data_IF_564848432338
#
_entry.id   IF_564848432338
#
_cell.length_a   1.000
_cell.length_b   1.000
_cell.length_c   1.000
_cell.angle_alpha   90.00
_cell.angle_beta   90.00
_cell.angle_gamma   90.00
#
_symmetry.space_group_name_H-M   'P 1'
#
loop_
_entity.id
_entity.type
_entity.pdbx_description
1 polymer ?
#
# COMPACT_ATOMS: atom_id res chain seq x y z
N UNK A 1 30.74 72.72 12.45
CA UNK A 1 32.03 71.77 12.84
C UNK A 1 31.70 70.13 13.52
N UNK A 2 31.64 69.14 12.94
CA UNK A 2 31.50 67.95 12.95
C UNK A 2 30.48 66.86 12.40
N UNK A 3 30.83 65.51 12.63
CA UNK A 3 30.51 64.55 11.63
C UNK A 3 29.58 64.14 13.05
N UNK A 4 28.44 63.39 11.97
CA UNK A 4 27.72 62.11 12.51
C UNK A 4 26.22 62.36 12.24
N UNK A 5 25.59 61.36 11.71
CA UNK A 5 25.53 60.10 11.25
C UNK A 5 24.83 59.43 10.08
N UNK A 6 25.85 58.30 9.57
CA UNK A 6 25.15 57.73 8.49
C UNK A 6 24.10 57.30 8.33
N UNK A 7 23.20 57.74 7.27
CA UNK A 7 22.40 56.42 6.24
C UNK A 7 23.04 54.92 6.23
N UNK A 8 22.34 54.16 7.21
CA UNK A 8 22.42 52.64 6.70
C UNK A 8 21.03 51.95 6.32
N UNK A 9 20.90 52.12 4.93
CA UNK A 9 19.50 51.45 4.41
C UNK A 9 20.54 49.91 4.18
N UNK A 10 20.93 48.99 4.71
CA UNK A 10 21.55 47.88 4.22
C UNK A 10 20.28 46.97 3.82
N UNK A 11 20.30 47.03 2.22
CA UNK A 11 19.55 45.94 1.02
C UNK A 11 19.98 44.39 1.24
N UNK A 12 19.22 43.75 2.08
CA UNK A 12 19.74 42.13 1.96
C UNK A 12 19.16 41.94 0.65
N UNK A 13 19.86 41.81 -0.19
CA UNK A 13 20.53 40.78 -1.34
C UNK A 13 19.93 39.68 -1.05
N UNK A 14 18.83 39.16 -1.05
CA UNK A 14 18.23 37.03 -1.39
C UNK A 14 19.26 37.05 -2.68
N UNK A 15 20.24 35.88 -2.02
CA UNK A 15 20.85 35.79 -3.61
C UNK A 15 20.11 34.12 -3.40
N UNK A 16 19.32 34.37 -4.63
CA UNK A 16 18.58 33.10 -5.29
C UNK A 16 19.38 31.63 -5.43
N UNK A 17 18.91 30.19 -5.01
CA UNK A 17 19.61 29.16 -5.01
C UNK A 17 19.91 28.81 -6.25
N UNK A 18 21.27 28.77 -6.48
CA UNK A 18 22.04 28.21 -7.91
C UNK A 18 21.47 26.49 -8.01
N UNK A 19 20.39 26.44 -9.01
CA UNK A 19 19.67 25.34 -9.02
C UNK A 19 20.40 24.25 -9.72
N UNK A 20 21.65 24.90 -10.40
CA UNK A 20 22.65 24.16 -11.38
C UNK A 20 23.87 22.89 -10.88
N UNK A 21 23.23 21.90 -9.56
CA UNK A 21 23.93 21.58 -9.12
C UNK A 21 23.92 20.26 -9.75
N UNK A 22 24.68 19.70 -11.01
CA UNK A 22 24.29 18.70 -11.34
C UNK A 22 24.51 17.63 -10.12
N UNK A 23 23.62 16.38 -10.01
CA UNK A 23 23.33 15.66 -9.06
C UNK A 23 24.22 14.52 -10.12
N UNK A 24 25.74 14.32 -9.37
CA UNK A 24 26.64 13.30 -10.02
C UNK A 24 25.42 11.91 -9.59
N UNK A 25 24.83 11.17 -10.87
CA UNK A 25 23.83 9.81 -10.37
C UNK A 25 25.33 9.37 -10.43
N UNK A 26 25.57 8.42 -9.01
CA UNK A 26 25.89 7.66 -8.37
C UNK A 26 25.92 6.48 -9.01
N UNK A 27 26.32 6.36 -10.18
CA UNK A 27 25.61 4.33 -10.94
C UNK A 27 25.61 3.88 -9.90
N UNK A 28 23.99 3.25 -9.59
CA UNK A 28 23.86 1.79 -8.61
C UNK A 28 24.74 0.95 -9.35
N UNK A 29 25.57 0.50 -7.93
CA UNK A 29 25.90 -1.32 -8.20
C UNK A 29 24.94 -1.76 -9.40
N UNK A 30 25.78 -2.65 -10.16
CA UNK A 30 25.06 -3.84 -10.81
C UNK A 30 24.13 -4.80 -10.39
N UNK A 31 23.44 -4.66 -10.51
CA UNK A 31 21.76 -5.49 -9.86
C UNK A 31 22.81 -6.92 -9.62
N UNK A 32 23.01 -7.28 -8.61
CA UNK A 32 23.40 -8.57 -8.12
C UNK A 32 22.78 -9.75 -8.01
N UNK A 33 23.35 -10.16 -9.19
CA UNK A 33 22.79 -11.95 -10.00
C UNK A 33 21.92 -12.79 -8.99
N UNK A 34 20.75 -12.98 -9.68
CA UNK A 34 19.59 -13.99 -9.31
C UNK A 34 20.17 -15.37 -7.39
N UNK A 35 20.55 -14.21 -6.57
CA UNK A 35 20.71 -14.92 -5.22
C UNK A 35 19.43 -16.12 -5.62
N UNK A 36 19.29 -16.88 -5.81
CA UNK A 36 18.06 -18.18 -5.75
C UNK A 36 18.67 -18.69 -4.04
N UNK A 37 18.10 -17.82 -3.33
CA UNK A 37 18.05 -18.54 -2.45
C UNK A 37 16.89 -20.06 -1.41
N UNK A 38 17.44 -20.76 -1.25
CA UNK A 38 16.81 -22.16 -0.77
C UNK A 38 16.30 -22.01 0.56
N UNK A 39 14.73 -22.85 0.50
CA UNK A 39 13.87 -22.74 1.53
C UNK A 39 14.06 -22.26 2.77
N UNK A 40 15.40 -23.48 2.95
CA UNK A 40 16.00 -22.95 4.64
C UNK A 40 16.63 -21.66 5.13
N UNK A 41 17.09 -21.14 4.05
CA UNK A 41 17.76 -20.22 4.20
C UNK A 41 16.64 -18.81 4.71
N UNK A 42 15.57 -19.04 3.60
CA UNK A 42 14.71 -18.19 3.67
C UNK A 42 13.72 -18.44 4.94
N UNK A 43 13.64 -19.48 5.28
CA UNK A 43 12.88 -19.62 6.31
C UNK A 43 13.79 -19.12 7.81
N UNK A 44 14.91 -19.62 7.60
CA UNK A 44 16.51 -19.17 8.74
C UNK A 44 16.25 -17.38 8.55
N UNK A 45 15.85 -17.00 7.25
CA UNK A 45 15.75 -15.41 7.57
C UNK A 45 14.30 -14.80 8.12
N UNK A 46 13.50 -15.40 7.55
CA UNK A 46 11.95 -15.03 8.28
C UNK A 46 11.64 -15.30 9.62
N UNK A 47 12.20 -16.61 10.57
CA UNK A 47 12.23 -16.67 11.58
C UNK A 47 13.14 -15.74 12.47
N UNK A 48 14.77 -15.20 11.85
CA UNK A 48 15.48 -14.26 12.30
C UNK A 48 14.94 -13.00 12.85
N UNK A 49 14.01 -12.44 11.38
CA UNK A 49 13.38 -11.16 11.94
C UNK A 49 12.46 -10.88 12.49
N UNK A 50 11.56 -12.04 12.47
CA UNK A 50 10.35 -12.66 13.45
C UNK A 50 10.64 -12.38 14.96
N UNK A 51 11.69 -13.14 14.96
CA UNK A 51 12.73 -13.21 16.56
C UNK A 51 12.96 -11.82 16.95
N UNK A 52 13.29 -10.78 16.30
CA UNK A 52 13.71 -9.60 16.41
C UNK A 52 12.82 -9.12 17.05
N UNK A 53 11.55 -8.89 16.25
CA UNK A 53 10.35 -8.05 16.52
C UNK A 53 9.42 -8.96 17.62
N UNK A 54 10.42 -9.70 18.34
CA UNK A 54 9.33 -10.24 19.14
C UNK A 54 8.01 -11.05 18.93
N UNK A 55 8.35 -11.33 17.61
CA UNK A 55 6.56 -11.81 17.07
C UNK A 55 6.53 -13.21 17.50
N UNK A 56 5.37 -13.51 18.65
CA UNK A 56 5.04 -14.99 18.17
C UNK A 56 4.29 -14.97 17.50
N UNK A 57 4.74 -16.19 15.94
CA UNK A 57 3.92 -16.53 15.25
C UNK A 57 2.80 -17.45 15.91
N UNK A 58 1.28 -17.11 15.91
CA UNK A 58 0.04 -17.57 16.32
C UNK A 58 -0.47 -18.70 15.97
N UNK A 59 0.83 -19.91 14.92
CA UNK A 59 0.28 -20.88 14.73
C UNK A 59 -0.70 -20.62 12.84
N UNK A 60 -1.60 -21.59 13.15
CA UNK A 60 -2.73 -21.83 11.76
C UNK A 60 -3.99 -21.38 11.77
N UNK A 61 -3.90 -19.53 11.82
CA UNK A 61 -4.87 -18.61 11.58
C UNK A 61 -5.71 -19.68 10.49
N UNK A 62 -7.28 -19.46 11.34
CA UNK A 62 -8.21 -20.03 10.84
C UNK A 62 -9.29 -18.62 10.44
N UNK A 63 -9.21 -18.02 9.33
CA UNK A 63 -10.32 -16.90 8.79
C UNK A 63 -11.02 -16.95 8.03
N UNK A 64 -11.72 -19.01 7.91
CA UNK A 64 -12.47 -19.15 7.15
C UNK A 64 -14.29 -18.34 7.30
N UNK A 65 -14.47 -17.75 8.14
CA UNK A 65 -15.69 -17.57 8.82
C UNK A 65 -15.87 -16.07 8.30
N UNK A 66 -14.49 -15.14 8.68
CA UNK A 66 -14.15 -14.01 7.94
C UNK A 66 -14.88 -13.58 6.58
N UNK A 67 -14.14 -14.79 6.02
CA UNK A 67 -13.79 -15.29 4.46
C UNK A 67 -14.89 -15.25 4.18
N UNK A 68 -15.97 -16.16 4.86
CA UNK A 68 -16.87 -16.76 4.16
C UNK A 68 -18.58 -15.18 4.15
N UNK A 69 -18.02 -14.42 5.37
CA UNK A 69 -19.34 -13.38 5.50
C UNK A 69 -18.52 -12.67 4.53
N UNK A 70 -17.80 -11.74 4.01
CA UNK A 70 -17.16 -11.07 3.17
C UNK A 70 -17.67 -11.36 1.70
N UNK A 71 -17.42 -13.10 1.43
CA UNK A 71 -18.23 -13.63 -0.20
C UNK A 71 -19.51 -13.43 -0.17
N UNK A 72 -20.22 -13.93 1.27
CA UNK A 72 -22.14 -13.60 0.73
C UNK A 72 -21.73 -12.19 1.38
N UNK A 73 -21.60 -10.85 2.01
CA UNK A 73 -21.92 -9.86 1.20
C UNK A 73 -21.89 -9.18 -0.24
N UNK A 74 -20.35 -9.55 -0.88
CA UNK A 74 -20.11 -9.26 -2.13
C UNK A 74 -21.15 -9.93 -3.12
N UNK A 75 -21.80 -11.02 -2.72
CA UNK A 75 -22.33 -11.91 -3.70
C UNK A 75 -24.08 -10.66 -3.38
N UNK A 76 -24.44 -11.02 -2.14
CA UNK A 76 -26.02 -9.80 -2.08
C UNK A 76 -25.42 -8.74 -2.30
N UNK A 77 -24.41 -7.70 -2.55
CA UNK A 77 -24.23 -6.71 -3.60
C UNK A 77 -23.90 -6.42 -4.64
N UNK A 78 -23.76 -7.83 -5.32
CA UNK A 78 -23.57 -7.88 -6.74
C UNK A 78 -22.78 -7.62 -7.57
N UNK A 79 -21.30 -8.09 -6.56
CA UNK A 79 -19.50 -7.43 -6.97
C UNK A 79 -19.40 -8.69 -7.12
N UNK A 80 -19.77 -10.03 -6.87
CA UNK A 80 -19.81 -11.26 -7.29
C UNK A 80 -20.85 -11.99 -7.62
N UNK A 81 -21.17 -12.43 -9.25
CA UNK A 81 -21.95 -12.87 -10.04
C UNK A 81 -21.43 -14.13 -10.77
N UNK A 82 -22.51 -14.98 -11.24
CA UNK A 82 -22.25 -16.34 -12.22
C UNK A 82 -20.94 -16.16 -12.78
N UNK A 83 -21.29 -14.92 -13.89
CA UNK A 83 -20.85 -14.14 -14.89
C UNK A 83 -18.94 -13.51 -14.72
N UNK A 84 -19.16 -12.84 -13.43
CA UNK A 84 -17.68 -12.84 -13.09
C UNK A 84 -17.60 -12.84 -11.23
N UNK A 85 -16.39 -13.78 -11.46
CA UNK A 85 -16.19 -14.40 -9.94
C UNK A 85 -14.47 -13.94 -10.11
N UNK A 86 -14.21 -13.35 -10.18
CA UNK A 86 -12.54 -12.57 -10.59
C UNK A 86 -12.41 -12.07 -8.42
N UNK A 87 -13.53 -11.22 -8.18
CA UNK A 87 -13.11 -10.42 -6.75
C UNK A 87 -13.46 -11.69 -5.61
N UNK A 88 -14.18 -12.55 -5.89
CA UNK A 88 -13.96 -13.60 -5.02
C UNK A 88 -13.19 -14.49 -4.94
N UNK A 89 -11.80 -14.81 -5.78
CA UNK A 89 -10.38 -15.31 -5.62
C UNK A 89 -9.53 -14.22 -4.45
N UNK A 90 -9.73 -13.20 -4.59
CA UNK A 90 -8.92 -12.25 -3.87
C UNK A 90 -9.34 -12.02 -2.32
N UNK A 91 -10.71 -12.31 -2.06
CA UNK A 91 -11.12 -12.12 -0.60
C UNK A 91 -10.68 -12.84 0.36
N UNK A 92 -10.28 -14.21 0.03
CA UNK A 92 -8.67 -15.04 1.33
C UNK A 92 -8.00 -14.00 1.61
N UNK A 93 -7.37 -13.50 0.20
CA UNK A 93 -6.69 -12.76 0.79
C UNK A 93 -6.53 -11.24 1.94
N UNK A 94 -7.32 -10.54 1.53
CA UNK A 94 -7.62 -9.75 2.61
C UNK A 94 -8.25 -10.24 3.73
N UNK A 95 -9.07 -11.65 4.22
CA UNK A 95 -9.19 -12.35 5.24
C UNK A 95 -8.08 -12.44 6.05
N UNK A 96 -6.95 -13.17 5.24
CA UNK A 96 -5.74 -13.27 5.81
C UNK A 96 -5.36 -12.06 6.53
N UNK A 97 -5.44 -10.97 6.01
CA UNK A 97 -4.13 -9.92 6.42
C UNK A 97 -5.05 -9.32 7.27
N UNK A 98 -6.19 -9.33 7.13
CA UNK A 98 -6.86 -8.70 8.78
C UNK A 98 -7.15 -9.56 10.15
N UNK A 99 -6.92 -10.71 9.50
CA UNK A 99 -7.03 -11.77 10.90
C UNK A 99 -5.20 -11.28 11.56
N UNK A 100 -4.63 -11.28 10.42
CA UNK A 100 -2.77 -11.20 11.44
C UNK A 100 -2.96 -9.70 11.93
N UNK A 101 -2.94 -8.57 11.24
CA UNK A 101 -2.47 -7.45 11.83
C UNK A 101 -3.93 -6.66 12.61
N UNK A 102 -5.01 -7.29 12.09
CA UNK A 102 -6.27 -6.21 12.82
C UNK A 102 -7.35 -7.10 13.84
N UNK A 103 -6.95 -8.44 13.86
CA UNK A 103 -8.14 -9.29 15.06
C UNK A 103 -8.12 -8.76 16.26
N UNK A 104 -7.30 -7.91 16.54
CA UNK A 104 -7.49 -7.43 17.88
C UNK A 104 -8.19 -6.30 17.77
N UNK A 105 -9.29 -5.93 16.83
CA UNK A 105 -10.29 -5.36 16.38
C UNK A 105 -11.54 -5.54 17.45
N UNK A 106 -12.17 -5.17 18.06
CA UNK A 106 -13.28 -5.71 18.71
C UNK A 106 -14.59 -6.08 17.72
N UNK A 107 -14.72 -5.13 16.71
CA UNK A 107 -15.76 -5.66 16.02
C UNK A 107 -15.83 -6.04 14.58
N UNK A 108 -16.59 -6.98 13.98
CA UNK A 108 -16.46 -7.80 13.71
C UNK A 108 -17.16 -7.15 12.28
N UNK A 109 -17.88 -6.04 12.17
CA UNK A 109 -18.23 -5.17 10.90
C UNK A 109 -17.16 -4.58 10.44
N UNK A 110 -15.83 -3.95 11.20
CA UNK A 110 -14.89 -3.23 11.11
C UNK A 110 -13.64 -4.23 10.41
N UNK A 111 -13.83 -5.62 10.69
CA UNK A 111 -12.89 -6.37 10.28
C UNK A 111 -13.22 -6.91 8.82
N UNK A 112 -14.78 -7.54 8.75
CA UNK A 112 -15.07 -7.50 7.60
C UNK A 112 -14.70 -6.59 6.56
N UNK A 113 -15.09 -4.93 6.74
CA UNK A 113 -14.94 -3.25 5.91
C UNK A 113 -13.20 -3.56 5.94
N UNK A 114 -12.67 -3.94 6.19
CA UNK A 114 -11.27 -3.96 5.87
C UNK A 114 -10.74 -5.13 5.32
N UNK A 115 -11.31 -6.20 5.52
CA UNK A 115 -11.03 -7.65 4.78
C UNK A 115 -11.55 -7.28 2.70
N UNK A 116 -12.82 -6.74 2.92
CA UNK A 116 -12.99 -6.10 1.71
C UNK A 116 -12.56 -5.23 1.29
N UNK A 117 -11.96 -4.18 1.90
CA UNK A 117 -10.95 -3.14 1.28
C UNK A 117 -9.27 -3.24 0.88
N UNK A 118 -9.35 -4.86 1.93
CA UNK A 118 -7.99 -4.92 1.22
C UNK A 118 -7.92 -5.76 -0.13
N UNK A 119 -9.01 -6.92 0.13
CA UNK A 119 -8.97 -7.33 -1.18
C UNK A 119 -9.46 -6.60 -2.32
N UNK A 120 -10.17 -5.78 -2.32
CA UNK A 120 -10.28 -4.42 -3.44
C UNK A 120 -9.10 -4.14 -3.64
N UNK A 121 -7.90 -3.66 -2.56
CA UNK A 121 -6.72 -3.04 -3.23
C UNK A 121 -5.91 -3.93 -4.11
N UNK A 122 -5.96 -5.31 -3.67
CA UNK A 122 -5.33 -6.23 -4.34
C UNK A 122 -5.59 -6.64 -5.41
N UNK A 123 -6.61 -6.37 -5.93
CA UNK A 123 -7.84 -6.60 -7.46
C UNK A 123 -7.64 -5.76 -7.79
N UNK A 124 -7.03 -4.17 -7.36
CA UNK A 124 -7.23 -2.78 -8.36
C UNK A 124 -5.41 -3.39 -8.88
N UNK A 125 -4.65 -3.77 -8.16
CA UNK A 125 -3.14 -3.48 -7.72
C UNK A 125 -3.09 -5.06 -9.23
N UNK A 126 -3.67 -6.08 -9.41
CA UNK A 126 -3.51 -7.10 -10.20
C UNK A 126 -4.66 -6.30 -11.37
N UNK A 127 -5.32 -5.74 -11.27
CA UNK A 127 -6.21 -5.64 -12.65
C UNK A 127 -5.51 -4.38 -13.87
N UNK A 128 -4.75 -3.63 -13.04
CA UNK A 128 -4.24 -2.00 -13.06
C UNK A 128 -2.88 -2.35 -13.41
N UNK A 129 -2.43 -3.37 -13.24
CA UNK A 129 -0.82 -3.44 -12.93
C UNK A 129 0.42 -2.60 -14.04
N UNK A 130 -0.36 -2.65 -15.09
CA UNK A 130 0.10 -2.20 -16.61
C UNK A 130 -0.70 -1.03 -17.41
N UNK A 131 -1.89 -0.52 -16.39
CA UNK A 131 -2.62 0.29 -17.29
C UNK A 131 -2.81 1.45 -16.17
N UNK A 132 -1.70 2.60 -16.13
CA UNK A 132 -2.06 3.81 -15.50
C UNK A 132 -3.11 4.62 -15.60
N UNK A 133 -3.70 4.48 -16.58
CA UNK A 133 -5.11 5.92 -17.34
C UNK A 133 -6.02 4.97 -16.52
N UNK A 134 -6.49 3.75 -16.81
CA UNK A 134 -7.52 3.14 -16.50
C UNK A 134 -7.31 3.63 -14.91
N UNK A 135 -6.64 3.43 -13.63
CA UNK A 135 -6.82 3.94 -12.21
C UNK A 135 -6.88 5.40 -12.18
N UNK A 136 -6.10 5.91 -13.20
CA UNK A 136 -6.75 7.54 -13.34
C UNK A 136 -8.46 7.86 -13.50
N UNK A 137 -8.55 7.34 -14.46
CA UNK A 137 -10.20 6.92 -14.72
C UNK A 137 -11.15 6.65 -13.84
N UNK A 138 -10.59 5.68 -12.75
CA UNK A 138 -11.78 5.07 -11.98
C UNK A 138 -11.67 5.88 -10.49
N UNK A 139 -10.30 6.21 -10.40
CA UNK A 139 -9.81 7.15 -9.60
C UNK A 139 -10.66 8.81 -9.54
N UNK A 140 -10.87 8.92 -10.70
CA UNK A 140 -11.64 10.04 -10.70
C UNK A 140 -13.29 9.92 -10.74
N UNK A 141 -13.70 8.98 -11.01
CA UNK A 141 -15.25 8.75 -10.82
C UNK A 141 -15.32 8.61 -9.76
N UNK A 142 -14.36 7.82 -8.83
CA UNK A 142 -14.66 7.06 -7.58
C UNK A 142 -14.43 8.74 -6.65
N UNK A 143 -13.83 9.22 -6.69
CA UNK A 143 -13.72 11.09 -6.13
C UNK A 143 -14.88 11.34 -6.41
N UNK A 144 -15.80 11.39 -7.76
CA UNK A 144 -16.97 12.26 -7.58
C UNK A 144 -18.19 11.54 -7.75
N UNK A 145 -18.03 10.32 -7.05
CA UNK A 145 -19.24 9.39 -6.91
C UNK A 145 -20.23 8.95 -8.04
N UNK A 146 -19.04 9.25 -9.09
CA UNK A 146 -19.87 8.61 -10.13
C UNK A 146 -19.90 6.90 -10.20
N UNK A 147 -20.80 6.48 -11.25
CA UNK A 147 -20.70 5.10 -11.22
C UNK A 147 -19.25 5.08 -12.24
N UNK A 148 -18.69 4.00 -11.81
CA UNK A 148 -17.45 3.10 -12.63
C UNK A 148 -18.13 2.85 -14.04
N UNK A 149 -17.47 3.01 -15.29
CA UNK A 149 -17.92 2.70 -16.87
C UNK A 149 -16.78 0.98 -16.64
N UNK A 150 -18.06 0.57 -17.08
CA UNK A 150 -17.85 -1.17 -17.02
C UNK A 150 -16.81 -1.67 -17.95
#
# INVERSE_FOLDING_TARGET
>A
MDKSQASSERDAKLTEPDFNRELTIDRDPPCRSDIRLGRAQISGYIRDFLCRCDFVYAGRSDFSELGSACIAKSIARGYITPENDSFRRLIPVGAAVVWNAYHHLPDEQTQEYLALLISFFVCAEDMFKDNNDAILAFNGLFIRRQPQRH
#
